data_IF_508789331336
#
_entry.id   IF_508789331336
#
_cell.length_a   1.000
_cell.length_b   1.000
_cell.length_c   1.000
_cell.angle_alpha   90.00
_cell.angle_beta   90.00
_cell.angle_gamma   90.00
#
_symmetry.space_group_name_H-M   'P 1'
#
loop_
_entity.id
_entity.type
_entity.pdbx_description
1 polymer ?
#
# COMPACT_ATOMS: atom_id res chain seq x y z
N UNK A 1 -1.26 -8.56 14.82
CA UNK A 1 0.21 -9.03 15.09
C UNK A 1 0.89 -7.76 14.41
N UNK A 2 0.96 -6.79 15.68
CA UNK A 2 1.73 -5.74 15.40
C UNK A 2 1.95 -4.89 13.98
N UNK A 3 0.83 -4.33 13.27
CA UNK A 3 1.39 -3.29 12.49
C UNK A 3 1.70 -2.06 13.05
N UNK A 4 3.02 -1.55 12.94
CA UNK A 4 3.52 -0.16 13.51
C UNK A 4 2.66 0.59 12.82
N UNK A 5 1.67 1.63 13.97
CA UNK A 5 0.84 2.15 13.05
C UNK A 5 1.66 3.93 13.09
N UNK A 6 2.27 3.88 12.33
CA UNK A 6 3.43 5.59 11.87
C UNK A 6 1.95 5.93 10.94
N UNK A 7 1.74 7.46 11.46
CA UNK A 7 1.23 8.14 10.49
C UNK A 7 1.06 8.38 9.32
N UNK A 8 2.50 8.42 8.80
CA UNK A 8 2.67 8.11 7.27
C UNK A 8 3.75 7.17 6.56
N UNK A 9 4.05 6.25 7.38
CA UNK A 9 5.35 5.48 6.92
C UNK A 9 5.47 3.83 7.01
N UNK A 10 4.43 3.35 7.96
CA UNK A 10 4.19 2.45 8.21
C UNK A 10 3.96 1.49 7.08
N UNK A 11 3.32 1.48 5.34
CA UNK A 11 2.55 0.93 4.69
C UNK A 11 3.66 0.84 3.92
N UNK A 12 4.41 1.86 3.33
CA UNK A 12 5.70 1.60 2.27
C UNK A 12 6.67 0.53 2.59
N UNK A 13 7.13 1.02 3.82
CA UNK A 13 8.41 0.18 4.67
C UNK A 13 7.77 -1.23 4.52
N UNK A 14 6.54 -1.61 4.57
CA UNK A 14 6.37 -2.99 4.63
C UNK A 14 6.00 -3.29 3.32
N UNK A 15 5.48 -2.56 2.22
CA UNK A 15 5.34 -3.14 0.85
C UNK A 15 7.10 -3.04 0.69
N UNK A 16 8.05 -2.37 0.86
CA UNK A 16 9.14 -2.39 -0.02
C UNK A 16 9.80 -3.98 0.78
N UNK A 17 9.33 -4.23 2.19
CA UNK A 17 9.88 -5.20 2.76
C UNK A 17 9.55 -6.83 2.11
N UNK A 18 8.42 -6.41 1.59
CA UNK A 18 7.67 -7.39 0.94
C UNK A 18 7.96 -7.61 -0.06
N UNK A 19 8.11 -6.64 -1.20
CA UNK A 19 9.02 -6.67 -2.31
C UNK A 19 10.34 -7.35 -2.56
N UNK A 20 11.06 -6.65 -1.46
CA UNK A 20 12.29 -7.37 -0.92
C UNK A 20 12.49 -9.24 -1.22
N UNK A 21 11.43 -9.78 0.20
CA UNK A 21 11.06 -10.84 0.30
C UNK A 21 10.40 -11.99 -0.75
N UNK A 22 9.49 -11.23 -1.61
CA UNK A 22 9.05 -11.73 -2.65
C UNK A 22 10.15 -11.83 -3.95
N UNK A 23 11.54 -11.28 -3.96
CA UNK A 23 12.09 -11.13 -5.00
C UNK A 23 13.00 -12.42 -4.78
N UNK A 24 13.21 -12.45 -3.25
CA UNK A 24 14.38 -13.61 -2.94
C UNK A 24 13.79 -14.76 -2.91
N UNK A 25 12.26 -15.11 -2.87
CA UNK A 25 11.62 -16.64 -3.11
C UNK A 25 11.58 -16.63 -4.79
N UNK A 26 11.17 -15.56 -5.62
CA UNK A 26 11.17 -15.70 -6.97
C UNK A 26 12.73 -16.37 -7.62
N UNK A 27 13.86 -15.48 -7.02
CA UNK A 27 15.25 -16.27 -7.47
C UNK A 27 15.43 -17.69 -7.33
N UNK A 28 15.20 -17.89 -5.74
CA UNK A 28 15.39 -19.51 -5.01
C UNK A 28 14.88 -20.71 -6.22
N UNK A 29 13.37 -20.01 -7.45
CA UNK A 29 12.96 -20.90 -8.41
C UNK A 29 13.34 -20.48 -9.84
N UNK A 30 14.60 -20.12 -9.46
CA UNK A 30 15.16 -19.95 -10.96
C UNK A 30 15.18 -21.21 -12.05
N UNK A 31 15.35 -22.23 -11.52
CA UNK A 31 15.54 -23.43 -12.09
C UNK A 31 13.90 -23.90 -12.70
N UNK A 32 12.93 -23.77 -12.00
CA UNK A 32 11.35 -24.16 -12.19
C UNK A 32 10.81 -22.97 -13.69
N UNK A 33 11.48 -21.41 -13.68
CA UNK A 33 11.14 -20.79 -14.78
C UNK A 33 11.86 -21.08 -15.89
N UNK A 34 13.32 -21.43 -16.07
CA UNK A 34 14.12 -22.12 -16.74
C UNK A 34 13.31 -23.66 -17.86
N UNK A 35 12.63 -24.22 -16.58
CA UNK A 35 12.61 -25.46 -17.21
C UNK A 35 11.78 -25.34 -18.00
N UNK A 36 11.87 -26.00 -19.17
CA UNK A 36 10.91 -26.19 -20.66
C UNK A 36 9.47 -27.50 -20.29
N UNK A 37 9.72 -28.56 -19.50
CA UNK A 37 9.09 -29.75 -18.91
C UNK A 37 7.19 -28.66 -18.50
N UNK A 38 7.84 -28.03 -17.47
CA UNK A 38 6.57 -27.30 -17.05
C UNK A 38 5.90 -26.28 -17.85
N UNK A 39 4.57 -26.83 -17.63
CA UNK A 39 3.38 -25.83 -17.98
C UNK A 39 3.65 -24.58 -17.50
N UNK A 40 3.58 -23.71 -18.39
CA UNK A 40 2.87 -22.20 -18.15
C UNK A 40 1.86 -22.29 -16.94
N UNK A 41 0.95 -22.99 -17.02
CA UNK A 41 0.24 -22.92 -15.67
C UNK A 41 0.32 -23.23 -14.30
N UNK A 42 1.50 -24.28 -14.62
CA UNK A 42 2.18 -24.91 -13.64
C UNK A 42 3.26 -23.45 -12.69
N UNK A 43 3.43 -23.28 -13.47
CA UNK A 43 4.62 -21.93 -13.08
C UNK A 43 3.58 -20.36 -12.38
N UNK A 44 2.78 -20.72 -13.00
CA UNK A 44 1.60 -19.65 -12.96
C UNK A 44 1.46 -19.87 -11.59
N UNK A 45 0.68 -21.02 -11.14
CA UNK A 45 0.23 -21.52 -9.46
C UNK A 45 1.55 -21.34 -8.69
N UNK A 46 2.99 -22.10 -9.23
CA UNK A 46 3.35 -21.77 -8.73
C UNK A 46 3.99 -20.22 -8.22
N UNK A 47 4.35 -19.55 -9.30
CA UNK A 47 3.79 -17.67 -8.94
C UNK A 47 3.16 -17.79 -7.92
N UNK A 48 1.76 -17.85 -7.44
CA UNK A 48 0.68 -17.19 -6.90
C UNK A 48 0.90 -17.77 -5.49
N UNK A 49 1.67 -19.38 -5.33
CA UNK A 49 1.36 -19.49 -4.25
C UNK A 49 2.88 -19.16 -3.36
N UNK A 50 3.84 -19.15 -4.06
CA UNK A 50 5.43 -18.81 -3.19
C UNK A 50 5.75 -17.28 -3.55
N UNK A 51 5.57 -16.62 -4.65
CA UNK A 51 5.89 -14.94 -4.70
C UNK A 51 4.53 -14.06 -4.35
N UNK A 52 3.54 -14.61 -4.97
CA UNK A 52 2.21 -13.37 -4.70
C UNK A 52 2.11 -13.28 -3.51
N UNK A 53 1.80 -14.86 -2.86
CA UNK A 53 1.34 -14.66 -1.26
C UNK A 53 1.88 -14.12 -0.10
N UNK A 54 3.90 -13.99 -0.55
CA UNK A 54 4.69 -13.08 0.45
C UNK A 54 4.25 -11.80 0.20
N UNK A 55 4.48 -11.24 -1.20
CA UNK A 55 4.00 -10.03 -1.99
C UNK A 55 3.09 -9.52 -0.86
N UNK A 56 1.64 -10.10 -1.24
CA UNK A 56 0.47 -9.64 -0.59
C UNK A 56 0.20 -10.40 0.83
N UNK A 57 1.13 -10.69 1.60
CA UNK A 57 0.67 -10.92 3.35
C UNK A 57 0.99 -9.65 4.06
N UNK A 58 -0.39 -9.18 4.57
CA UNK A 58 -1.09 -8.07 5.19
C UNK A 58 -1.57 -7.17 4.07
N UNK A 59 -1.91 -7.58 3.24
CA UNK A 59 -2.18 -6.20 2.31
C UNK A 59 -3.39 -6.00 2.54
N UNK A 60 -4.32 -6.51 3.31
CA UNK A 60 -5.68 -6.09 3.99
C UNK A 60 -5.84 -4.77 4.76
N UNK A 61 -4.51 -4.74 5.72
CA UNK A 61 -4.14 -3.80 6.53
C UNK A 61 -3.47 -2.48 6.04
N UNK A 62 -2.99 -2.50 4.69
CA UNK A 62 -2.48 -1.41 3.76
C UNK A 62 -3.16 -0.25 3.33
N UNK A 63 -2.80 1.04 3.65
CA UNK A 63 -3.40 2.18 3.24
C UNK A 63 -3.48 2.25 1.47
N UNK A 64 -4.45 2.52 0.66
CA UNK A 64 -5.06 2.55 -0.48
C UNK A 64 -4.45 3.47 -0.99
N UNK A 65 -2.76 3.54 -1.28
CA UNK A 65 -2.60 4.57 -2.28
C UNK A 65 -2.52 4.33 -3.77
N UNK A 66 -2.18 4.50 -4.65
CA UNK A 66 -2.36 4.50 -6.45
C UNK A 66 -1.15 4.45 -6.43
N UNK A 67 0.15 4.77 -5.53
CA UNK A 67 1.34 4.96 -5.99
C UNK A 67 1.43 3.18 -5.22
N UNK A 68 1.33 2.91 -4.15
CA UNK A 68 1.66 1.62 -3.47
C UNK A 68 0.97 0.57 -4.40
N UNK A 69 -0.28 0.69 -4.80
CA UNK A 69 -0.78 -0.05 -6.39
C UNK A 69 -0.05 -0.48 -7.15
N UNK A 70 0.42 0.76 -7.82
CA UNK A 70 1.43 0.93 -9.62
C UNK A 70 2.60 -0.11 -8.59
N UNK A 71 3.46 0.29 -7.79
CA UNK A 71 4.13 -0.49 -7.42
C UNK A 71 3.80 -2.10 -7.59
N UNK A 72 3.24 -2.35 -6.66
CA UNK A 72 3.06 -3.58 -6.38
C UNK A 72 2.52 -4.16 -8.11
N UNK A 73 1.51 -3.67 -8.76
CA UNK A 73 1.50 -3.77 -10.33
C UNK A 73 2.48 -4.20 -10.69
N UNK A 74 3.52 -2.97 -10.81
CA UNK A 74 4.72 -3.05 -11.91
C UNK A 74 5.11 -4.55 -11.47
N UNK A 75 5.61 -4.61 -10.44
CA UNK A 75 6.57 -5.83 -9.63
C UNK A 75 5.97 -7.41 -10.05
N UNK A 76 4.60 -7.16 -9.96
CA UNK A 76 3.74 -8.13 -10.60
C UNK A 76 3.82 -8.87 -11.94
N UNK A 77 3.87 -7.74 -12.98
CA UNK A 77 3.97 -8.16 -14.34
C UNK A 77 5.50 -7.82 -14.66
N UNK A 78 6.00 -7.52 -14.30
CA UNK A 78 7.70 -7.80 -14.65
C UNK A 78 7.97 -9.04 -14.48
N UNK A 79 7.09 -10.05 -13.24
CA UNK A 79 7.82 -11.34 -13.06
C UNK A 79 6.74 -12.29 -13.68
N UNK A 80 6.10 -12.09 -13.82
CA UNK A 80 4.57 -12.42 -14.80
C UNK A 80 5.66 -12.39 -16.29
N UNK A 81 6.18 -11.39 -16.94
CA UNK A 81 6.97 -11.58 -18.54
C UNK A 81 8.13 -12.22 -18.30
N UNK A 82 8.56 -12.28 -17.17
CA UNK A 82 10.28 -13.42 -16.95
C UNK A 82 9.65 -14.94 -17.25
N UNK A 83 8.42 -14.94 -16.14
CA UNK A 83 7.61 -16.49 -16.61
C UNK A 83 7.34 -16.73 -17.94
N UNK A 84 6.76 -16.46 -18.80
CA UNK A 84 6.72 -15.95 -20.13
C UNK A 84 7.38 -16.25 -21.09
N UNK A 85 9.01 -16.20 -20.55
CA UNK A 85 10.17 -15.20 -21.22
C UNK A 85 10.04 -14.54 -22.46
N UNK A 86 9.04 -13.62 -22.36
CA UNK A 86 9.04 -12.36 -23.36
C UNK A 86 10.08 -11.53 -22.53
N UNK A 87 11.35 -11.05 -23.18
CA UNK A 87 12.50 -10.66 -23.97
C UNK A 87 12.14 -9.06 -24.82
N UNK A 88 12.87 -7.97 -24.55
CA UNK A 88 12.72 -6.93 -25.69
C UNK A 88 13.67 -7.70 -26.39
N UNK A 89 13.11 -7.46 -27.88
CA UNK A 89 12.56 -6.21 -28.11
C UNK A 89 10.20 -6.81 -28.19
N UNK A 90 9.94 -7.89 -28.15
CA UNK A 90 8.63 -8.28 -27.90
C UNK A 90 7.64 -7.83 -26.47
N UNK A 91 6.92 -6.54 -27.26
CA UNK A 91 6.27 -5.56 -26.48
C UNK A 91 5.13 -6.60 -26.10
N UNK A 92 4.14 -6.32 -25.39
CA UNK A 92 3.32 -7.45 -24.92
C UNK A 92 1.93 -6.24 -24.42
N UNK A 93 0.83 -6.08 -24.43
CA UNK A 93 0.32 -5.46 -23.83
C UNK A 93 -0.10 -5.82 -22.55
N UNK A 94 -0.21 -5.01 -21.37
CA UNK A 94 -0.53 -5.33 -20.31
C UNK A 94 -2.16 -6.19 -20.40
N UNK A 95 -3.25 -5.85 -20.73
CA UNK A 95 -4.78 -6.50 -21.18
C UNK A 95 -4.17 -8.11 -21.27
N UNK A 96 -3.39 -8.56 -22.61
CA UNK A 96 -2.59 -9.35 -23.07
C UNK A 96 -2.11 -10.27 -22.22
N UNK A 97 -1.02 -10.04 -21.60
CA UNK A 97 -0.33 -10.41 -20.42
C UNK A 97 -1.70 -10.69 -19.29
N UNK A 98 -1.94 -10.20 -18.92
CA UNK A 98 -3.16 -11.10 -18.17
C UNK A 98 -4.71 -11.64 -18.41
N UNK A 99 -4.58 -11.75 -19.80
CA UNK A 99 -5.63 -13.05 -20.42
C UNK A 99 -5.03 -14.56 -20.39
N UNK A 100 -3.35 -13.94 -20.55
CA UNK A 100 -2.83 -15.28 -20.89
C UNK A 100 -2.60 -16.02 -19.86
N UNK A 101 -2.70 -15.35 -18.53
CA UNK A 101 -2.09 -16.31 -17.11
C UNK A 101 -2.98 -16.28 -16.27
N UNK A 102 -4.47 -15.61 -16.76
CA UNK A 102 -5.25 -15.37 -16.14
C UNK A 102 -5.16 -14.95 -14.71
N UNK A 103 -5.04 -13.82 -14.71
CA UNK A 103 -4.44 -13.15 -13.50
C UNK A 103 -4.99 -12.02 -13.15
N UNK A 104 -5.79 -11.78 -11.74
CA UNK A 104 -6.06 -10.39 -11.32
C UNK A 104 -4.87 -9.00 -11.36
N UNK A 105 -6.30 -7.99 -11.43
CA UNK A 105 -5.23 -7.09 -11.30
C UNK A 105 -4.73 -6.82 -9.97
N UNK A 106 -3.78 -6.60 -9.22
CA UNK A 106 -3.16 -6.38 -8.30
C UNK A 106 -4.42 -5.51 -7.24
N UNK A 107 -5.01 -4.52 -7.35
CA UNK A 107 -6.05 -3.96 -7.01
C UNK A 107 -7.13 -4.74 -6.66
N UNK A 108 -7.64 -5.30 -7.77
CA UNK A 108 -8.92 -6.15 -7.59
C UNK A 108 -8.40 -7.92 -6.89
N UNK A 109 -7.17 -8.03 -6.67
CA UNK A 109 -6.69 -9.30 -6.07
C UNK A 109 -7.03 -8.76 -4.61
N UNK A 110 -6.39 -7.23 -4.35
CA UNK A 110 -6.39 -6.97 -2.82
C UNK A 110 -7.96 -6.55 -2.11
N UNK A 111 -8.84 -6.60 -3.43
CA UNK A 111 -9.91 -6.33 -2.52
C UNK A 111 -10.63 -7.29 -2.74
N UNK A 112 -10.38 -8.33 -2.92
CA UNK A 112 -10.97 -9.82 -3.38
C UNK A 112 -10.61 -10.04 -1.43
N UNK A 113 -9.15 -10.37 -1.15
CA UNK A 113 -8.88 -10.90 -0.04
C UNK A 113 -9.74 -9.82 1.08
N UNK A 114 -9.39 -8.27 0.96
CA UNK A 114 -10.30 -7.70 2.06
C UNK A 114 -11.66 -7.93 2.08
N UNK A 115 -12.77 -7.88 1.11
CA UNK A 115 -13.91 -8.88 0.85
C UNK A 115 -14.05 -10.24 1.60
N UNK A 116 -13.19 -11.23 1.75
CA UNK A 116 -13.05 -12.38 2.42
C UNK A 116 -12.67 -12.80 3.58
N UNK A 117 -11.89 -11.58 3.70
CA UNK A 117 -11.84 -11.60 5.44
C UNK A 117 -12.68 -10.93 6.00
N UNK A 118 -13.32 -9.64 5.76
CA UNK A 118 -14.85 -9.17 5.97
C UNK A 118 -15.95 -9.87 6.35
N UNK A 119 -15.90 -10.67 4.85
CA UNK A 119 -17.38 -12.01 4.69
C UNK A 119 -17.01 -12.86 6.20
N UNK A 120 -15.51 -13.74 6.03
CA UNK A 120 -15.25 -14.14 7.00
C UNK A 120 -15.04 -13.84 8.32
N UNK A 121 -15.73 -12.69 8.69
CA UNK A 121 -15.59 -11.65 10.40
C UNK A 121 -17.04 -11.84 10.54
N UNK A 122 -17.88 -11.51 9.48
CA UNK A 122 -19.42 -11.46 9.60
C UNK A 122 -19.75 -12.46 9.83
N UNK A 123 -19.72 -13.45 9.42
CA UNK A 123 -19.55 -15.12 9.89
C UNK A 123 -19.59 -15.71 11.28
N UNK A 124 -18.65 -14.70 11.99
CA UNK A 124 -18.76 -15.18 13.07
C UNK A 124 -19.85 -14.74 13.82
N UNK A 125 -20.27 -15.56 14.80
CA UNK A 125 -21.34 -15.04 15.77
C UNK A 125 -20.77 -13.53 16.60
N UNK A 126 -22.01 -12.93 16.75
CA UNK A 126 -22.05 -11.55 16.96
C UNK A 126 -21.29 -11.20 18.52
N UNK A 127 -21.13 -11.89 19.43
CA UNK A 127 -20.53 -11.99 20.85
C UNK A 127 -18.53 -12.12 20.16
N UNK A 128 -18.15 -11.93 19.28
CA UNK A 128 -17.24 -12.52 18.70
C UNK A 128 -16.57 -10.85 18.93
N UNK A 129 -15.51 -10.72 19.48
CA UNK A 129 -14.51 -9.57 19.70
C UNK A 129 -14.26 -8.82 18.46
N UNK A 130 -13.56 -9.72 17.65
CA UNK A 130 -13.26 -9.50 16.06
C UNK A 130 -14.33 -8.54 15.37
N UNK A 131 -15.80 -9.10 15.30
CA UNK A 131 -16.44 -8.74 14.84
C UNK A 131 -17.59 -7.23 15.21
N UNK A 132 -17.32 -7.53 16.87
CA UNK A 132 -17.75 -6.00 17.22
C UNK A 132 -16.76 -5.21 17.12
N UNK A 133 -15.60 -5.15 16.89
CA UNK A 133 -14.48 -4.16 16.55
C UNK A 133 -14.58 -4.23 15.18
N UNK A 134 -15.27 -4.46 14.48
CA UNK A 134 -15.16 -3.92 13.13
C UNK A 134 -16.71 -2.94 12.82
N UNK A 135 -17.46 -3.23 13.90
CA UNK A 135 -18.72 -2.20 14.20
C UNK A 135 -18.49 -0.75 15.06
N UNK A 136 -17.25 -1.10 15.21
CA UNK A 136 -16.57 0.68 16.05
C UNK A 136 -16.52 1.36 14.99
N UNK A 137 -16.93 2.21 14.71
CA UNK A 137 -16.65 3.43 13.79
C UNK A 137 -15.46 4.37 14.28
N UNK A 138 -14.29 4.42 13.39
CA UNK A 138 -13.08 5.17 14.24
C UNK A 138 -13.47 6.62 14.28
N UNK A 139 -13.01 6.79 15.30
CA UNK A 139 -13.39 8.25 16.27
C UNK A 139 -13.44 8.98 15.46
N UNK A 140 -14.13 9.87 14.89
CA UNK A 140 -14.57 11.14 14.02
C UNK A 140 -12.70 11.42 14.52
N UNK A 141 -12.22 12.17 13.32
CA UNK A 141 -11.29 13.13 13.87
C UNK A 141 -10.95 14.32 14.58
N UNK A 142 -11.12 14.28 15.88
CA UNK A 142 -11.81 16.39 16.31
C UNK A 142 -10.51 16.58 15.30
N UNK A 143 -11.08 18.12 15.09
CA UNK A 143 -10.25 19.08 14.28
C UNK A 143 -9.31 20.01 15.32
N UNK A 144 -8.26 19.69 14.92
CA UNK A 144 -7.04 20.16 15.72
C UNK A 144 -6.90 21.48 15.80
N UNK A 145 -7.77 22.12 17.12
CA UNK A 145 -7.80 23.56 17.78
C UNK A 145 -6.30 24.56 16.95
N UNK A 146 -6.64 25.92 16.32
CA UNK A 146 -5.99 26.37 15.65
C UNK A 146 -5.08 27.01 16.84
N UNK A 147 -3.89 26.85 16.79
CA UNK A 147 -2.53 28.06 17.66
C UNK A 147 -2.75 28.76 17.72
N UNK A 148 -2.75 29.69 18.60
CA UNK A 148 -3.12 31.33 19.08
C UNK A 148 -1.70 32.43 18.89
N UNK A 149 -1.45 32.65 17.80
CA UNK A 149 -0.31 33.31 17.28
C UNK A 149 -0.16 34.82 18.48
N UNK A 150 0.54 34.89 19.54
CA UNK A 150 0.59 35.83 20.31
C UNK A 150 1.59 37.32 19.48
N UNK A 151 0.69 38.07 19.22
CA UNK A 151 1.13 39.52 18.62
C UNK A 151 2.19 40.25 19.52
N UNK A 152 3.42 40.17 19.31
CA UNK A 152 3.97 41.42 20.00
C UNK A 152 4.13 42.61 19.58
N UNK A 153 3.36 43.53 19.69
CA UNK A 153 3.16 44.80 19.70
C UNK A 153 4.56 45.35 20.26
N UNK A 154 5.17 45.92 19.59
CA UNK A 154 6.87 46.82 20.34
C UNK A 154 5.91 47.99 20.21
N UNK A 155 6.66 48.52 21.16
CA UNK A 155 5.88 50.15 22.02
C UNK A 155 6.64 51.05 20.65
N UNK A 156 6.39 52.09 20.07
CA UNK A 156 6.89 53.18 19.30
C UNK A 156 7.55 53.95 20.80
N UNK A 157 8.14 54.80 20.37
CA UNK A 157 9.25 55.38 21.57
C UNK A 157 8.23 57.15 21.52
N UNK A 158 8.98 57.23 22.60
CA UNK A 158 8.15 58.89 23.04
C UNK A 158 8.88 60.17 22.43
N UNK A 159 8.28 60.95 21.85
CA UNK A 159 9.38 62.22 21.16
C UNK A 159 8.41 63.36 22.00
N UNK A 160 9.12 63.80 23.28
CA UNK A 160 9.08 65.18 24.04
C UNK A 160 9.33 66.09 22.98
N UNK A 161 8.36 67.01 22.68
CA UNK A 161 8.61 68.82 22.38
C UNK A 161 7.57 69.29 23.40
N UNK A 162 8.27 69.95 24.27
CA UNK A 162 7.61 71.58 24.86
C UNK A 162 7.81 72.42 23.87
N UNK A 163 6.64 73.30 24.09
CA UNK A 163 6.91 75.13 24.22
C UNK A 163 6.86 75.98 22.93
N UNK A 164 6.30 76.96 23.24
CA UNK A 164 6.25 78.54 23.30
C UNK A 164 6.09 78.57 21.17
N UNK A 165 5.50 79.71 21.25
CA UNK A 165 4.77 81.32 20.97
C UNK A 165 3.99 81.44 20.29
N UNK A 166 3.16 82.97 20.77
CA UNK A 166 2.55 83.93 20.49
C UNK A 166 2.12 83.95 19.03
N UNK A 167 0.55 84.92 19.02
CA UNK A 167 0.05 85.55 19.51
C UNK A 167 -1.20 86.10 19.62
#
# INVERSE_FOLDING_TARGET
MGSIIDQQGGTDADVKARIGKARVAFIQLKNIWASIELTLTTKIRLFNSNVKSVLLYGAETWRKTKTTNRRIQTFINSYLRRILNICWPDTIRNTNLWERTCQLSAVAEIWKRRWGWIGHTLSKLPTNITRQALQVESPKKEKARPSKKHLVTRPRGRHHKDGLHLE
#
